data_IF_283953929723
#
_entry.id   IF_283953929723
#
_cell.length_a   1.000
_cell.length_b   1.000
_cell.length_c   1.000
_cell.angle_alpha   90.00
_cell.angle_beta   90.00
_cell.angle_gamma   90.00
#
_symmetry.space_group_name_H-M   'P 1'
#
loop_
_entity.id
_entity.type
_entity.pdbx_description
1 polymer ?
#
# COMPACT_ATOMS: atom_id res chain seq x y z
N UNK A 1 14.50 17.69 0.48
CA UNK A 1 13.44 18.17 0.56
C UNK A 1 12.75 18.34 1.44
N UNK A 2 11.91 18.77 1.89
CA UNK A 2 10.85 18.91 3.33
C UNK A 2 11.45 17.44 3.87
N UNK A 3 10.65 16.56 3.17
CA UNK A 3 11.07 15.45 3.55
C UNK A 3 12.29 14.38 4.03
N UNK A 4 13.16 14.58 2.89
CA UNK A 4 14.58 14.43 3.21
C UNK A 4 15.25 15.20 5.01
N UNK A 5 14.79 16.37 4.57
CA UNK A 5 15.21 16.60 6.11
C UNK A 5 14.53 15.98 7.40
N UNK A 6 13.23 16.23 7.44
CA UNK A 6 12.66 15.41 8.14
C UNK A 6 13.28 14.11 8.80
N UNK A 7 13.38 13.26 7.83
CA UNK A 7 14.31 11.94 7.88
C UNK A 7 15.90 12.05 8.28
N UNK A 8 16.60 13.25 8.45
CA UNK A 8 17.86 13.48 8.43
C UNK A 8 17.83 13.51 10.22
N UNK A 9 16.21 14.32 10.86
CA UNK A 9 16.31 14.32 12.43
C UNK A 9 15.80 13.29 12.89
N UNK A 10 15.32 12.25 12.14
CA UNK A 10 15.02 11.19 12.80
C UNK A 10 16.04 10.19 13.57
N UNK A 11 15.64 9.23 14.63
CA UNK A 11 16.25 8.47 14.87
C UNK A 11 15.43 7.73 15.33
N UNK A 12 16.00 6.49 16.30
CA UNK A 12 15.83 5.30 16.73
C UNK A 12 14.58 5.62 17.67
N UNK A 13 14.49 6.54 18.32
CA UNK A 13 12.87 6.94 19.22
C UNK A 13 11.73 7.14 18.75
N UNK A 14 12.15 7.81 17.51
CA UNK A 14 10.90 8.17 16.27
C UNK A 14 10.69 7.19 15.17
N UNK A 15 9.09 7.31 15.21
CA UNK A 15 8.18 6.41 14.21
C UNK A 15 7.97 6.60 13.08
N UNK A 16 8.32 6.10 11.95
CA UNK A 16 7.90 5.84 10.46
C UNK A 16 6.71 5.16 10.09
N UNK A 17 5.66 5.70 9.96
CA UNK A 17 4.14 5.10 9.93
C UNK A 17 4.15 5.62 7.89
N UNK A 18 4.14 3.96 7.65
CA UNK A 18 3.67 3.94 6.35
C UNK A 18 2.65 3.21 5.50
N UNK A 19 1.62 2.99 4.53
CA UNK A 19 0.92 2.16 4.50
C UNK A 19 2.00 1.02 2.85
N UNK A 20 1.18 0.39 2.54
CA UNK A 20 1.90 -0.98 1.66
C UNK A 20 0.37 -0.68 0.07
N UNK A 21 1.71 -1.46 -0.80
CA UNK A 21 0.27 -2.03 -2.21
C UNK A 21 0.44 -2.95 -2.16
N UNK A 22 1.24 -4.48 -1.27
CA UNK A 22 0.97 -5.55 -1.42
C UNK A 22 1.65 -5.84 -0.12
N UNK A 23 0.75 -7.02 0.43
CA UNK A 23 1.14 -7.72 2.03
C UNK A 23 1.19 -9.28 1.29
N UNK A 24 2.07 -9.83 2.13
CA UNK A 24 2.35 -11.68 2.32
C UNK A 24 1.77 -12.13 3.34
N UNK A 25 1.75 -13.50 3.79
CA UNK A 25 0.98 -14.37 4.73
C UNK A 25 2.26 -14.40 5.82
N UNK A 26 3.70 -13.87 5.30
CA UNK A 26 4.67 -14.33 6.08
C UNK A 26 5.24 -12.37 6.86
N UNK A 27 3.56 -11.64 6.56
CA UNK A 27 4.30 -10.36 7.40
C UNK A 27 5.38 -9.60 6.95
N UNK A 28 5.12 -9.81 5.31
CA UNK A 28 6.38 -8.70 4.78
C UNK A 28 5.43 -8.11 3.66
N UNK A 29 5.83 -6.33 3.76
CA UNK A 29 4.99 -5.63 3.29
C UNK A 29 5.82 -4.54 2.07
N UNK A 30 5.15 -4.75 0.84
CA UNK A 30 5.78 -3.89 -0.48
C UNK A 30 5.11 -2.88 -0.97
N UNK A 31 5.44 -1.61 -1.56
CA UNK A 31 5.73 -0.75 -2.20
C UNK A 31 5.37 -0.67 -3.71
N UNK A 32 4.24 -0.16 -4.43
CA UNK A 32 4.41 -0.34 -5.84
C UNK A 32 5.13 0.70 -6.50
N UNK A 33 6.35 0.73 -7.30
CA UNK A 33 6.89 1.69 -7.55
C UNK A 33 6.87 1.66 -8.82
N UNK A 34 6.41 2.85 -9.50
CA UNK A 34 6.44 3.23 -11.04
C UNK A 34 7.42 3.87 -11.76
N UNK A 35 8.07 4.79 -11.05
CA UNK A 35 9.08 5.84 -10.86
C UNK A 35 10.74 5.27 -11.07
N UNK A 36 11.62 6.04 -11.67
CA UNK A 36 12.87 5.81 -11.71
C UNK A 36 13.31 6.43 -9.98
N UNK A 37 14.18 5.44 -9.34
CA UNK A 37 14.66 5.53 -7.93
C UNK A 37 13.48 5.82 -6.85
N UNK A 38 12.45 5.23 -6.84
CA UNK A 38 11.51 4.92 -5.93
C UNK A 38 10.36 6.15 -5.59
N UNK A 39 10.61 7.55 -6.04
CA UNK A 39 9.78 8.37 -5.54
C UNK A 39 10.12 9.11 -4.37
N UNK A 40 9.38 9.65 -3.54
CA UNK A 40 9.15 9.79 -2.16
C UNK A 40 9.37 8.54 -1.82
N UNK A 41 8.96 7.94 -1.60
CA UNK A 41 9.39 6.21 -0.69
C UNK A 41 11.04 6.04 -1.17
N UNK A 42 11.54 6.52 -2.47
CA UNK A 42 12.89 5.50 -2.45
C UNK A 42 14.06 7.08 -1.73
N UNK A 43 13.72 8.17 -1.78
CA UNK A 43 13.90 9.43 -0.28
C UNK A 43 14.29 8.87 0.76
N UNK A 44 13.16 8.17 1.19
CA UNK A 44 12.94 6.98 2.67
C UNK A 44 13.67 6.29 2.98
N UNK A 45 13.80 5.15 1.61
CA UNK A 45 14.64 3.81 1.47
C UNK A 45 16.05 3.90 2.66
N UNK A 46 16.88 4.73 2.07
CA UNK A 46 18.33 4.55 2.74
C UNK A 46 18.16 4.72 4.56
N UNK A 47 17.83 5.78 4.91
CA UNK A 47 16.79 5.96 6.19
C UNK A 47 16.82 5.23 7.32
N UNK A 48 15.80 4.44 6.30
CA UNK A 48 14.72 3.42 7.24
C UNK A 48 15.99 1.98 7.32
N UNK A 49 16.85 2.07 5.95
CA UNK A 49 17.64 0.72 6.37
C UNK A 49 18.66 1.14 6.85
N UNK A 50 19.34 2.11 7.38
CA UNK A 50 20.56 2.63 8.17
C UNK A 50 20.72 3.13 9.43
N UNK A 51 19.52 3.80 9.58
CA UNK A 51 19.42 5.15 10.85
C UNK A 51 18.70 4.33 11.97
N UNK A 52 18.08 3.25 11.91
CA UNK A 52 17.45 2.66 12.68
C UNK A 52 16.10 2.61 13.30
N UNK A 53 15.61 3.34 12.47
CA UNK A 53 14.42 4.17 12.68
C UNK A 53 13.21 2.96 12.65
N UNK A 54 12.44 3.14 13.50
CA UNK A 54 11.76 2.12 13.74
C UNK A 54 10.26 2.42 12.94
N UNK A 55 9.76 1.43 12.13
CA UNK A 55 8.64 1.69 10.83
C UNK A 55 7.86 0.45 11.25
N UNK A 56 6.04 1.13 11.22
CA UNK A 56 4.71 0.93 11.33
C UNK A 56 4.17 0.92 10.17
N UNK A 57 3.79 -0.23 9.75
CA UNK A 57 3.38 -0.27 8.02
C UNK A 57 1.95 -0.92 8.30
N UNK A 58 1.26 0.20 8.11
CA UNK A 58 -0.43 0.22 8.94
C UNK A 58 -0.97 -0.13 7.19
N UNK A 59 -1.41 -1.20 7.09
CA UNK A 59 -2.27 -1.54 6.10
C UNK A 59 -3.36 -2.96 6.21
N UNK A 60 -4.02 -2.63 5.10
CA UNK A 60 -5.49 -3.64 4.99
C UNK A 60 -4.76 -4.93 4.29
N UNK A 61 -5.78 -6.13 4.81
CA UNK A 61 -5.68 -7.10 4.79
C UNK A 61 -6.09 -7.46 3.58
N UNK A 62 -7.08 -6.81 2.13
CA UNK A 62 -7.32 -6.33 1.70
C UNK A 62 -5.97 -6.34 0.51
N UNK A 63 -4.78 -5.99 0.76
CA UNK A 63 -3.59 -5.93 -0.02
C UNK A 63 -2.51 -7.44 -0.13
N UNK A 64 -2.99 -8.13 0.64
CA UNK A 64 -2.80 -9.69 0.88
C UNK A 64 -2.86 -10.53 -1.25
N UNK A 65 -1.66 -10.68 -1.10
CA UNK A 65 -1.15 -11.16 -2.29
C UNK A 65 -0.68 -12.50 -1.95
N UNK A 66 -1.32 -13.34 -3.34
CA UNK A 66 -0.33 -14.85 -3.03
C UNK A 66 0.97 -14.98 -3.28
N UNK A 67 1.81 -15.86 -2.62
CA UNK A 67 2.85 -15.97 -2.48
C UNK A 67 4.14 -15.30 -1.72
N UNK A 68 5.28 -15.51 -1.20
CA UNK A 68 6.27 -14.81 -0.40
C UNK A 68 6.56 -13.42 -1.06
N UNK A 69 7.13 -12.73 -0.44
CA UNK A 69 7.20 -11.21 -1.42
C UNK A 69 9.26 -11.05 -1.70
N UNK A 70 9.40 -12.17 -0.89
CA UNK A 70 11.31 -11.72 -0.57
C UNK A 70 11.56 -12.90 -1.61
N UNK A 71 10.65 -13.79 -2.73
CA UNK A 71 10.95 -14.12 -3.57
C UNK A 71 10.13 -13.56 -4.89
N UNK A 72 9.31 -12.94 -4.80
CA UNK A 72 8.57 -12.26 -5.74
C UNK A 72 9.32 -10.81 -6.15
N UNK A 73 9.35 -10.57 -5.35
CA UNK A 73 10.09 -9.14 -5.38
C UNK A 73 11.34 -8.87 -6.41
N UNK A 74 12.26 -9.75 -6.04
CA UNK A 74 13.44 -9.65 -7.38
C UNK A 74 12.75 -10.10 -8.67
N UNK A 75 11.57 -10.83 -9.04
CA UNK A 75 11.41 -11.38 -10.12
C UNK A 75 10.69 -10.02 -10.78
N UNK A 76 10.04 -9.13 -10.04
CA UNK A 76 9.06 -7.62 -10.60
C UNK A 76 10.16 -7.28 -10.77
N UNK A 77 10.47 -6.84 -12.13
CA UNK A 77 11.36 -5.21 -12.49
C UNK A 77 10.60 -4.53 -13.70
N UNK A 78 10.39 -3.11 -13.61
CA UNK A 78 9.99 -2.50 -14.49
C UNK A 78 10.60 -1.91 -15.91
N UNK A 79 11.77 -2.72 -15.68
CA UNK A 79 12.81 -2.74 -17.00
C UNK A 79 13.09 -4.17 -17.23
N UNK A 80 12.33 -5.31 -17.35
CA UNK A 80 12.47 -6.96 -17.90
C UNK A 80 10.58 -6.35 -18.34
N UNK A 81 10.19 -5.62 -17.68
CA UNK A 81 8.59 -5.97 -18.62
C UNK A 81 8.41 -5.73 -19.79
N UNK A 82 8.32 -6.10 -20.96
CA UNK A 82 7.92 -6.31 -22.27
C UNK A 82 6.34 -5.12 -22.91
N UNK A 83 5.13 -4.93 -21.84
CA UNK A 83 4.04 -4.63 -21.72
C UNK A 83 3.41 -4.80 -20.51
N UNK A 84 2.79 -3.34 -20.45
CA UNK A 84 2.13 -2.79 -19.62
C UNK A 84 1.04 -2.17 -19.96
N UNK A 85 -0.21 -2.46 -19.51
CA UNK A 85 -1.81 -1.66 -18.98
C UNK A 85 -1.69 -0.48 -18.34
N UNK A 86 -0.70 0.38 -18.86
CA UNK A 86 -0.29 1.38 -17.70
C UNK A 86 1.23 1.42 -17.82
N UNK A 87 2.09 2.25 -16.88
CA UNK A 87 3.17 2.33 -16.74
C UNK A 87 3.73 1.00 -16.14
N UNK A 88 4.95 0.34 -16.71
CA UNK A 88 5.43 -0.99 -15.81
C UNK A 88 6.15 -0.47 -14.82
N UNK A 89 5.95 -1.14 -13.23
CA UNK A 89 6.09 -1.15 -12.07
C UNK A 89 7.31 -2.29 -11.78
N UNK A 90 7.55 -1.74 -9.95
CA UNK A 90 8.69 -2.73 -9.08
C UNK A 90 8.36 -2.76 -7.77
N UNK A 91 8.63 -3.75 -7.28
CA UNK A 91 8.23 -3.66 -6.01
C UNK A 91 8.93 -3.32 -5.45
N UNK A 92 9.13 -2.07 -3.88
CA UNK A 92 9.89 -2.03 -3.17
C UNK A 92 9.76 -2.61 -1.63
N UNK A 93 10.48 -3.86 -1.03
CA UNK A 93 10.13 -3.76 0.10
C UNK A 93 10.20 -2.94 1.20
N UNK A 94 9.10 -2.55 2.22
CA UNK A 94 9.80 -1.83 3.02
C UNK A 94 9.76 -3.05 4.66
N UNK A 95 10.78 -2.36 5.52
CA UNK A 95 11.32 -2.86 6.61
C UNK A 95 10.17 -2.22 7.88
N UNK A 96 10.03 -3.64 8.34
CA UNK A 96 9.14 -2.49 9.78
C UNK A 96 8.14 -4.07 10.35
N UNK A 97 7.33 -3.17 11.24
CA UNK A 97 5.94 -4.18 11.50
C UNK A 97 4.93 -3.67 10.57
N UNK A 98 4.22 -4.96 10.46
CA UNK A 98 2.74 -4.98 10.00
C UNK A 98 1.36 -5.18 10.83
N UNK A 99 0.71 -4.06 10.64
CA UNK A 99 -0.59 -4.07 11.59
C UNK A 99 -1.30 -3.95 10.89
N UNK A 100 -2.78 -4.83 10.47
CA UNK A 100 -3.60 -4.87 9.74
C UNK A 100 -4.69 -4.79 10.88
N UNK A 101 -5.93 -4.76 9.76
CA UNK A 101 -7.46 -4.18 10.83
C UNK A 101 -7.17 -5.01 11.73
N UNK A 102 -7.12 -6.58 11.41
CA UNK A 102 -7.47 -7.50 12.42
C UNK A 102 -6.75 -7.36 13.62
N UNK A 103 -5.09 -7.45 13.33
CA UNK A 103 -4.07 -6.64 14.54
C UNK A 103 -4.22 -5.43 15.47
N UNK A 104 -5.32 -4.51 14.60
CA UNK A 104 -5.62 -3.26 15.38
C UNK A 104 -6.57 -3.58 16.26
N UNK A 105 -7.22 -4.44 15.81
CA UNK A 105 -8.87 -4.80 16.55
C UNK A 105 -8.27 -4.91 17.95
N UNK A 106 -7.35 -6.11 17.90
CA UNK A 106 -6.97 -7.45 18.98
C UNK A 106 -6.13 -6.31 20.22
N UNK A 107 -5.36 -5.53 19.49
CA UNK A 107 -4.84 -4.52 20.37
C UNK A 107 -5.37 -2.98 20.70
N UNK A 108 -6.54 -2.95 20.23
CA UNK A 108 -7.75 -1.97 20.72
C UNK A 108 -8.54 -2.72 22.07
N UNK A 109 -9.04 -3.50 21.61
CA UNK A 109 -9.88 -4.52 22.26
C UNK A 109 -9.39 -5.55 22.81
N UNK A 110 -9.54 -6.56 23.92
CA UNK A 110 -9.10 -8.03 23.78
C UNK A 110 -9.70 -8.70 23.50
N UNK A 111 -10.06 -8.52 22.41
CA UNK A 111 -10.81 -9.91 21.52
C UNK A 111 -9.57 -10.67 20.10
N UNK A 112 -10.32 -11.61 19.81
CA UNK A 112 -10.21 -12.17 18.83
C UNK A 112 -10.70 -11.62 17.34
N UNK A 113 -9.58 -11.67 16.61
CA UNK A 113 -10.05 -10.60 15.53
C UNK A 113 -10.16 -11.81 13.95
N UNK A 114 -11.05 -12.53 13.08
CA UNK A 114 -10.58 -13.41 12.17
C UNK A 114 -11.24 -12.77 10.65
N UNK A 115 -10.54 -12.51 10.09
CA UNK A 115 -10.76 -12.24 8.78
C UNK A 115 -11.01 -13.03 7.78
N UNK A 116 -12.20 -13.69 7.16
CA UNK A 116 -12.74 -14.76 6.79
C UNK A 116 -13.49 -14.57 5.19
N UNK A 117 -13.50 -13.36 4.88
CA UNK A 117 -13.94 -13.02 3.50
C UNK A 117 -13.34 -11.39 2.95
N UNK A 118 -13.43 -11.40 1.68
CA UNK A 118 -13.07 -10.09 1.33
C UNK A 118 -13.68 -9.62 0.27
N UNK A 119 -13.23 -8.21 -0.48
CA UNK A 119 -14.63 -8.09 -1.40
C UNK A 119 -15.66 -8.08 -1.88
N UNK A 120 -16.22 -7.14 -2.34
CA UNK A 120 -17.95 -7.11 -2.57
C UNK A 120 -18.47 -6.06 -3.81
N UNK A 121 -19.21 -5.96 -3.91
CA UNK A 121 -19.98 -5.69 -5.55
C UNK A 121 -20.51 -4.32 -4.78
N UNK A 122 -21.05 -3.44 -5.94
CA UNK A 122 -21.66 -2.00 -5.67
C UNK A 122 -21.28 -1.15 -4.62
N UNK A 123 -20.03 -0.76 -4.41
CA UNK A 123 -19.75 0.04 -3.24
C UNK A 123 -19.20 -0.67 -2.26
N UNK A 124 -18.57 -2.00 -2.11
CA UNK A 124 -18.45 -2.87 -1.35
C UNK A 124 -16.96 -3.70 -2.20
N UNK A 125 -16.59 -2.99 -2.83
CA UNK A 125 -15.05 -3.81 -3.87
C UNK A 125 -14.24 -3.19 -2.75
N UNK A 126 -14.29 -2.70 -1.74
CA UNK A 126 -12.96 -2.69 -0.72
C UNK A 126 -13.71 -3.20 0.79
N UNK A 127 -14.01 -3.94 1.06
CA UNK A 127 -14.73 -4.47 2.08
C UNK A 127 -13.85 -5.63 2.56
N UNK A 128 -14.06 -5.54 3.82
CA UNK A 128 -13.56 -6.79 4.53
C UNK A 128 -14.57 -7.65 5.71
N UNK A 129 -14.92 -9.19 5.89
CA UNK A 129 -15.52 -9.22 6.72
C UNK A 129 -14.94 -9.72 8.15
N UNK A 130 -14.82 -9.22 8.81
CA UNK A 130 -14.39 -9.50 10.41
C UNK A 130 -15.27 -10.48 11.26
N UNK A 131 -15.02 -11.49 11.98
CA UNK A 131 -15.38 -12.21 12.73
C UNK A 131 -14.95 -11.63 14.38
N UNK A 132 -15.22 -11.21 15.21
CA UNK A 132 -14.94 -10.58 16.40
C UNK A 132 -15.45 -11.47 17.39
N UNK A 133 -14.50 -12.25 18.42
CA UNK A 133 -15.09 -13.01 19.66
C UNK A 133 -14.34 -12.26 20.94
N UNK A 134 -14.96 -12.29 21.67
CA UNK A 134 -14.33 -12.02 23.49
C UNK A 134 -15.49 -11.52 24.71
N UNK A 135 -14.91 -10.89 25.32
CA UNK A 135 -15.78 -10.51 26.59
C UNK A 135 -16.86 -9.50 26.01
N UNK A 136 -17.52 -9.20 26.43
CA UNK A 136 -18.94 -9.31 25.65
C UNK A 136 -18.92 -6.88 25.49
N UNK A 137 -18.03 -6.64 27.13
CA UNK A 137 -17.92 -5.38 27.14
C UNK A 137 -16.37 -4.74 26.21
N UNK A 138 -15.50 -5.64 25.58
CA UNK A 138 -14.75 -5.63 24.52
C UNK A 138 -15.32 -5.60 23.32
N UNK A 139 -15.83 -6.51 23.25
CA UNK A 139 -16.81 -6.70 21.86
C UNK A 139 -17.60 -5.20 21.62
N UNK A 140 -18.28 -5.02 23.13
CA UNK A 140 -19.16 -3.67 22.98
C UNK A 140 -18.11 -2.71 22.36
N UNK A 141 -16.72 -2.64 23.16
CA UNK A 141 -15.74 -1.29 22.54
C UNK A 141 -15.53 -1.24 21.21
N UNK A 142 -15.53 -2.46 20.79
CA UNK A 142 -15.05 -2.69 19.09
C UNK A 142 -16.63 -1.73 18.23
N UNK A 143 -17.48 -2.12 18.75
CA UNK A 143 -18.17 -2.06 18.24
C UNK A 143 -19.06 -0.32 17.95
N UNK A 144 -18.77 0.63 18.94
CA UNK A 144 -18.50 1.75 19.66
C UNK A 144 -17.05 2.31 18.36
N UNK A 145 -16.49 1.60 18.65
CA UNK A 145 -15.30 2.53 17.53
C UNK A 145 -15.61 2.52 16.07
N UNK A 146 -16.64 1.13 15.76
CA UNK A 146 -16.99 1.43 14.13
C UNK A 146 -18.13 1.91 13.72
N UNK A 147 -19.40 2.36 14.76
CA UNK A 147 -20.12 3.40 14.64
C UNK A 147 -19.35 5.10 14.57
N UNK A 148 -18.31 5.13 15.82
CA UNK A 148 -17.66 6.19 15.34
C UNK A 148 -16.71 6.56 14.08
N UNK A 149 -16.30 5.26 13.79
CA UNK A 149 -15.69 5.28 11.96
C UNK A 149 -16.89 5.83 10.91
N UNK A 150 -17.90 5.12 11.43
CA UNK A 150 -18.77 5.40 9.93
C UNK A 150 -19.24 6.54 10.49
N UNK A 151 -19.22 7.66 11.57
CA UNK A 151 -19.63 9.49 11.49
C UNK A 151 -19.03 10.15 10.84
N UNK A 152 -17.44 9.65 10.52
CA UNK A 152 -16.70 10.33 10.08
C UNK A 152 -16.78 10.72 8.50
N UNK A 153 -16.66 11.57 7.99
CA UNK A 153 -17.23 12.48 6.52
C UNK A 153 -16.53 11.36 5.50
N UNK A 154 -17.67 11.22 4.30
CA UNK A 154 -17.26 10.17 3.53
C UNK A 154 -15.86 10.24 2.73
N UNK A 155 -15.65 11.80 3.19
CA UNK A 155 -14.27 12.05 1.61
C UNK A 155 -13.05 11.63 3.17
N UNK A 156 -12.02 11.14 2.88
CA UNK A 156 -11.06 11.01 3.36
C UNK A 156 -10.42 11.87 2.57
N UNK A 157 -9.17 12.26 4.17
CA UNK A 157 -8.60 13.69 4.56
C UNK A 157 -6.96 13.29 3.33
N UNK A 158 -7.28 12.74 1.89
CA UNK A 158 -6.42 12.69 0.50
C UNK A 158 -6.25 14.54 0.14
N UNK A 159 -5.26 14.20 -0.31
CA UNK A 159 -4.70 15.49 -1.23
C UNK A 159 -5.60 15.34 -2.21
N UNK A 160 -6.13 16.12 -2.73
CA UNK A 160 -6.98 16.23 -4.30
C UNK A 160 -6.26 16.07 -5.27
N UNK A 161 -5.05 16.29 -5.56
CA UNK A 161 -3.93 15.92 -6.34
C UNK A 161 -3.52 14.42 -6.70
N UNK A 162 -3.87 13.99 -5.61
CA UNK A 162 -3.00 12.26 -5.57
C UNK A 162 -4.64 11.79 -6.00
N UNK A 163 -5.83 12.09 -5.87
CA UNK A 163 -6.98 11.18 -6.89
C UNK A 163 -6.93 11.74 -8.62
N UNK A 164 -6.02 11.88 -8.92
CA UNK A 164 -6.41 12.46 -10.13
C UNK A 164 -5.33 10.93 -11.13
N UNK A 165 -6.09 10.55 -12.00
CA UNK A 165 -5.44 9.59 -12.41
C UNK A 165 -4.95 9.48 -13.47
N UNK A 166 -3.84 8.60 -13.80
CA UNK A 166 -3.12 9.10 -15.09
C UNK A 166 -3.49 8.77 -16.12
N UNK A 167 -3.93 9.72 -16.73
CA UNK A 167 -5.01 9.80 -18.67
C UNK A 167 -3.30 10.14 -19.34
N UNK A 168 -3.31 9.63 -20.28
CA UNK A 168 -2.14 9.74 -21.68
C UNK A 168 -3.02 11.03 -22.15
N UNK A 169 -2.22 12.22 -22.36
CA UNK A 169 -0.73 12.00 -22.17
C UNK A 169 -0.59 12.86 -21.20
N UNK A 170 0.30 12.22 -19.78
CA UNK A 170 0.64 13.30 -18.74
C UNK A 170 1.89 13.25 -18.88
N UNK A 171 2.44 14.30 -17.69
CA UNK A 171 3.74 14.97 -18.06
C UNK A 171 5.05 13.55 -17.38
N UNK A 172 4.28 12.32 -16.75
CA UNK A 172 5.01 11.16 -16.30
C UNK A 172 5.20 10.27 -17.58
N UNK A 173 4.96 10.38 -18.68
CA UNK A 173 4.67 9.50 -19.79
C UNK A 173 5.88 9.42 -19.98
N UNK A 174 7.13 10.39 -20.17
CA UNK A 174 8.18 10.30 -20.21
C UNK A 174 8.94 9.46 -19.94
N UNK A 175 8.71 8.96 -18.60
CA UNK A 175 9.27 7.93 -17.61
C UNK A 175 8.84 6.82 -17.47
N UNK A 176 7.18 6.75 -18.18
CA UNK A 176 6.24 5.33 -18.23
C UNK A 176 6.93 4.56 -18.98
N UNK A 177 7.70 3.19 -18.46
CA UNK A 177 8.19 2.31 -19.43
C UNK A 177 7.40 1.29 -19.68
N UNK A 178 7.17 0.36 -20.91
CA UNK A 178 6.28 -0.50 -21.59
C UNK A 178 4.57 -0.24 -21.40
N UNK A 179 4.32 1.23 -21.35
CA UNK A 179 3.29 1.49 -21.11
C UNK A 179 2.61 1.27 -22.76
N UNK A 180 1.81 0.66 -22.60
CA UNK A 180 0.74 0.60 -23.94
C UNK A 180 -0.19 1.86 -24.39
N UNK A 181 -0.53 2.97 -23.48
CA UNK A 181 -1.37 3.95 -23.60
C UNK A 181 -0.07 5.07 -24.17
N UNK A 182 0.98 5.11 -23.89
CA UNK A 182 1.93 5.89 -24.04
C UNK A 182 2.66 5.42 -25.89
N UNK A 183 2.61 4.37 -26.28
CA UNK A 183 2.93 3.34 -27.08
C UNK A 183 4.41 3.11 -26.67
N UNK A 184 4.70 2.77 -25.29
CA UNK A 184 6.13 2.38 -24.98
C UNK A 184 6.53 0.58 -25.07
N UNK A 185 5.02 -0.45 -24.92
CA UNK A 185 5.78 -1.75 -24.87
C UNK A 185 6.73 -1.96 -26.14
N UNK A 186 7.54 -3.27 -26.18
CA UNK A 186 7.56 -3.86 -27.15
C UNK A 186 6.82 -4.65 -27.71
N UNK A 187 6.06 -5.11 -27.24
CA UNK A 187 4.79 -6.24 -28.16
C UNK A 187 4.04 -5.70 -27.74
N UNK A 188 2.85 -6.68 -28.74
CA UNK A 188 1.07 -6.22 -28.72
C UNK A 188 0.59 -4.45 -28.88
N UNK A 189 1.05 -4.04 -30.28
CA UNK A 189 0.77 -3.07 -30.91
C UNK A 189 -0.18 -2.31 -31.13
N UNK A 190 -1.21 -3.16 -31.14
CA UNK A 190 -2.80 -3.56 -31.74
C UNK A 190 -3.60 -2.28 -30.91
N UNK A 191 -3.34 -1.56 -29.65
CA UNK A 191 -3.97 -0.68 -28.78
C UNK A 191 -3.60 0.60 -29.25
N UNK A 192 -4.83 0.88 -30.43
CA UNK A 192 -4.93 2.39 -30.51
C UNK A 192 -5.28 3.58 -29.50
N UNK A 193 -4.97 4.02 -29.26
CA UNK A 193 -5.59 5.11 -28.62
C UNK A 193 -6.46 6.11 -29.20
N UNK A 194 -7.51 6.47 -28.97
CA UNK A 194 -8.36 6.76 -29.54
C UNK A 194 -8.14 8.53 -29.21
#
# INVERSE_FOLDING_TARGET
>A
SCLEQTLQAMGPDDLFVTGANALDAFGHAALLIGSSGGGGYGTCMHFLYTEGIRTLILTSVMKLIPGDLTRLSPQISRKKCDFSYGMACSLAPIPGEVLTEAQAIESYARVNALVFAKGGFSGAEASVAIQIEGEQEEVEKVLHLVEQIKALPSQPPVDADSLAECTYPCSGCSQHRSCAYANKQTIFHSIKMS
#
